data_IF_711863335199
#
_entry.id   IF_711863335199
#
_cell.length_a   1.000
_cell.length_b   1.000
_cell.length_c   1.000
_cell.angle_alpha   90.00
_cell.angle_beta   90.00
_cell.angle_gamma   90.00
#
_symmetry.space_group_name_H-M   'P 1'
#
loop_
_entity.id
_entity.type
_entity.pdbx_description
1 polymer ?
#
# COMPACT_ATOMS: atom_id res chain seq x y z
N UNK A 1 -45.63 96.80 -46.73
CA UNK A 1 -47.02 96.16 -47.53
C UNK A 1 -47.37 95.10 -46.33
N UNK A 2 -48.52 94.57 -46.18
CA UNK A 2 -48.76 93.80 -45.57
C UNK A 2 -48.30 92.26 -45.84
N UNK A 3 -47.75 92.14 -46.74
CA UNK A 3 -47.42 90.41 -47.48
C UNK A 3 -46.31 90.30 -47.08
N UNK A 4 -44.95 91.63 -47.17
CA UNK A 4 -44.08 91.67 -46.05
C UNK A 4 -43.81 91.18 -44.73
N UNK A 5 -45.09 91.33 -43.77
CA UNK A 5 -45.36 90.99 -42.49
C UNK A 5 -45.68 89.97 -42.62
N UNK A 6 -46.28 89.12 -43.24
CA UNK A 6 -46.81 87.77 -43.34
C UNK A 6 -45.53 86.73 -43.92
N UNK A 7 -44.76 87.13 -44.84
CA UNK A 7 -43.36 86.81 -44.74
C UNK A 7 -42.47 86.84 -44.05
N UNK A 8 -42.30 87.37 -43.25
CA UNK A 8 -41.66 87.98 -41.88
C UNK A 8 -42.10 86.75 -40.88
N UNK A 9 -43.56 87.16 -40.51
CA UNK A 9 -43.89 86.02 -39.49
C UNK A 9 -43.74 84.24 -39.97
N UNK A 10 -43.78 84.08 -41.27
CA UNK A 10 -43.58 83.01 -41.70
C UNK A 10 -42.23 82.29 -41.38
N UNK A 11 -41.41 83.07 -42.10
CA UNK A 11 -39.88 82.60 -41.54
C UNK A 11 -39.54 82.94 -39.96
N UNK A 12 -40.31 83.84 -39.24
CA UNK A 12 -39.62 83.80 -37.79
C UNK A 12 -40.40 82.05 -36.75
N UNK A 13 -41.57 81.67 -37.63
CA UNK A 13 -42.21 80.78 -37.19
C UNK A 13 -41.66 79.03 -38.14
N UNK A 14 -41.55 79.26 -39.13
CA UNK A 14 -40.26 77.93 -39.78
C UNK A 14 -38.82 78.00 -38.51
N UNK A 15 -38.09 79.35 -38.11
CA UNK A 15 -37.29 79.53 -37.45
C UNK A 15 -36.98 79.26 -36.08
N UNK A 16 -38.27 79.46 -35.26
CA UNK A 16 -39.05 78.96 -33.95
C UNK A 16 -38.91 77.49 -34.06
N UNK A 17 -39.73 76.68 -35.03
CA UNK A 17 -39.71 75.41 -35.19
C UNK A 17 -38.60 75.02 -35.73
N UNK A 18 -37.60 75.58 -36.37
CA UNK A 18 -36.02 74.66 -36.15
C UNK A 18 -35.83 74.73 -35.00
N UNK A 19 -35.08 75.88 -34.57
CA UNK A 19 -34.68 76.07 -33.02
C UNK A 19 -35.29 74.99 -32.66
N UNK A 20 -36.55 74.81 -31.52
CA UNK A 20 -37.15 73.95 -30.89
C UNK A 20 -37.30 72.48 -31.24
N UNK A 21 -36.64 72.14 -32.76
CA UNK A 21 -36.43 70.97 -33.08
C UNK A 21 -34.94 70.45 -32.89
N UNK A 22 -34.20 71.38 -32.59
CA UNK A 22 -32.40 71.26 -32.15
C UNK A 22 -32.85 70.13 -31.26
N UNK A 23 -32.17 69.33 -31.52
CA UNK A 23 -31.96 68.37 -30.18
C UNK A 23 -30.83 68.83 -29.72
N UNK A 24 -30.70 69.12 -28.58
CA UNK A 24 -30.25 69.85 -27.33
C UNK A 24 -30.28 68.99 -26.19
N UNK A 25 -28.74 67.93 -26.13
CA UNK A 25 -28.32 67.21 -25.27
C UNK A 25 -28.14 67.84 -24.10
N UNK A 26 -28.92 67.54 -22.97
CA UNK A 26 -28.55 68.16 -22.08
C UNK A 26 -28.08 67.09 -20.85
N UNK A 27 -27.95 65.92 -20.90
CA UNK A 27 -27.03 65.01 -20.55
C UNK A 27 -26.98 63.38 -21.01
N UNK A 28 -25.22 62.95 -20.33
CA UNK A 28 -24.98 62.04 -21.20
C UNK A 28 -24.83 60.72 -19.72
N UNK A 29 -25.51 59.25 -20.11
CA UNK A 29 -25.72 58.54 -19.65
C UNK A 29 -25.06 56.99 -20.00
N UNK A 30 -23.88 56.59 -19.14
CA UNK A 30 -24.14 54.75 -19.57
C UNK A 30 -24.82 54.50 -18.85
N UNK A 31 -26.07 53.24 -19.95
CA UNK A 31 -26.30 52.49 -19.39
C UNK A 31 -26.40 51.02 -19.09
N UNK A 32 -24.97 50.76 -19.95
CA UNK A 32 -24.68 49.34 -19.42
C UNK A 32 -22.94 49.36 -19.66
N UNK A 33 -22.36 48.55 -18.93
CA UNK A 33 -21.23 47.91 -19.30
C UNK A 33 -21.16 46.17 -19.46
N UNK A 34 -20.98 45.61 -20.27
CA UNK A 34 -20.25 44.50 -20.76
C UNK A 34 -19.34 43.45 -20.65
N UNK A 35 -18.79 42.54 -20.31
CA UNK A 35 -17.85 42.40 -20.44
C UNK A 35 -17.85 41.36 -21.96
N UNK A 36 -17.23 41.14 -22.64
CA UNK A 36 -16.83 40.40 -23.80
C UNK A 36 -15.94 39.34 -23.56
N UNK A 37 -15.85 38.08 -24.32
CA UNK A 37 -14.85 37.31 -24.46
C UNK A 37 -13.71 37.80 -25.09
N UNK A 38 -12.33 37.68 -24.82
CA UNK A 38 -10.90 37.86 -24.81
C UNK A 38 -11.05 37.55 -26.54
N UNK A 39 -10.53 38.43 -27.20
CA UNK A 39 -10.39 38.89 -28.88
C UNK A 39 -11.47 39.10 -29.41
N UNK A 40 -12.56 38.96 -28.51
CA UNK A 40 -14.00 40.19 -29.37
C UNK A 40 -13.43 41.80 -29.55
N UNK A 41 -14.53 42.23 -30.57
CA UNK A 41 -13.39 43.91 -30.76
C UNK A 41 -14.69 44.42 -29.63
N UNK A 42 -13.93 45.51 -29.53
CA UNK A 42 -14.71 46.59 -28.48
C UNK A 42 -15.66 47.26 -29.32
N UNK A 43 -17.27 47.62 -28.69
CA UNK A 43 -18.44 48.23 -29.04
C UNK A 43 -19.18 49.52 -28.54
N UNK A 44 -19.52 49.93 -29.11
CA UNK A 44 -20.26 51.17 -28.06
C UNK A 44 -21.23 51.32 -28.95
N UNK A 45 -22.84 51.05 -28.43
CA UNK A 45 -23.99 51.59 -29.24
C UNK A 45 -24.39 52.88 -28.42
N UNK A 46 -25.10 53.47 -29.13
CA UNK A 46 -25.46 55.36 -28.75
C UNK A 46 -26.91 55.63 -29.39
N UNK A 47 -27.68 55.98 -28.47
CA UNK A 47 -28.81 56.10 -28.63
C UNK A 47 -29.28 57.63 -28.14
N UNK A 48 -29.92 58.63 -28.30
CA UNK A 48 -30.87 59.47 -27.40
C UNK A 48 -32.09 59.60 -27.57
N UNK A 49 -32.48 59.58 -25.65
CA UNK A 49 -33.58 59.41 -25.93
C UNK A 49 -33.89 61.33 -24.42
N UNK A 50 -34.98 61.38 -24.82
CA UNK A 50 -35.76 62.90 -23.85
C UNK A 50 -34.44 63.90 -23.92
N UNK A 51 -33.29 63.79 -24.73
CA UNK A 51 -32.65 64.58 -24.80
C UNK A 51 -31.28 64.39 -23.86
N UNK A 52 -30.82 63.33 -23.52
CA UNK A 52 -30.27 62.27 -22.95
C UNK A 52 -29.47 61.23 -24.12
N UNK A 53 -28.35 61.41 -24.09
CA UNK A 53 -27.43 60.23 -24.42
C UNK A 53 -27.29 59.07 -24.01
N UNK A 54 -27.46 58.00 -24.56
CA UNK A 54 -27.18 56.70 -23.81
C UNK A 54 -26.01 56.01 -24.57
N UNK A 55 -25.31 55.74 -23.31
CA UNK A 55 -24.08 54.81 -23.83
C UNK A 55 -24.23 53.28 -23.39
N UNK A 56 -23.97 52.39 -24.19
CA UNK A 56 -23.79 50.93 -23.90
C UNK A 56 -22.22 50.20 -24.41
N UNK A 57 -21.61 49.73 -23.47
CA UNK A 57 -20.28 49.33 -23.83
C UNK A 57 -20.08 48.13 -23.90
N UNK A 58 -19.58 47.38 -24.70
CA UNK A 58 -18.85 46.44 -24.67
C UNK A 58 -17.48 46.06 -24.26
N UNK A 59 -16.67 45.60 -23.28
CA UNK A 59 -15.24 46.04 -23.05
C UNK A 59 -14.62 44.79 -23.06
N UNK A 60 -13.91 44.14 -24.07
CA UNK A 60 -13.54 42.68 -23.64
C UNK A 60 -12.64 41.86 -23.32
N UNK A 61 -12.79 40.95 -22.63
CA UNK A 61 -11.60 40.42 -21.55
C UNK A 61 -10.15 40.59 -21.87
N UNK A 62 -9.40 41.08 -21.03
CA UNK A 62 -7.87 39.99 -21.02
C UNK A 62 -7.69 38.77 -21.35
N UNK A 63 -6.78 38.70 -22.40
CA UNK A 63 -6.04 37.29 -22.25
C UNK A 63 -6.23 36.60 -21.02
N UNK A 64 -5.91 35.08 -20.73
CA UNK A 64 -5.68 34.70 -20.07
C UNK A 64 -3.96 34.56 -19.47
N UNK A 65 -3.51 34.42 -18.41
CA UNK A 65 -2.34 35.19 -18.53
C UNK A 65 -1.90 33.31 -18.90
N UNK A 66 -0.13 33.55 -18.95
CA UNK A 66 0.62 32.71 -19.27
C UNK A 66 0.07 31.53 -17.86
N UNK A 67 0.14 30.26 -18.00
CA UNK A 67 -0.11 29.20 -16.82
C UNK A 67 1.77 29.53 -15.81
N UNK A 68 1.31 29.55 -14.30
CA UNK A 68 2.68 29.58 -14.05
C UNK A 68 3.86 28.86 -14.14
N UNK A 69 5.27 28.79 -13.83
CA UNK A 69 5.78 27.54 -13.55
C UNK A 69 6.06 26.86 -12.75
N UNK A 70 6.22 25.33 -13.40
CA UNK A 70 6.76 24.63 -12.15
C UNK A 70 6.96 25.19 -11.21
N UNK A 71 6.54 24.44 -9.66
CA UNK A 71 7.04 24.52 -7.95
C UNK A 71 8.63 24.26 -8.33
N UNK A 72 9.84 24.80 -7.96
CA UNK A 72 10.77 24.27 -7.16
C UNK A 72 10.87 22.45 -7.30
N UNK A 73 11.77 21.79 -8.32
CA UNK A 73 12.13 20.54 -7.74
C UNK A 73 12.20 20.37 -6.04
N UNK A 74 11.73 19.45 -5.45
CA UNK A 74 12.21 19.14 -4.25
C UNK A 74 13.77 18.64 -3.71
N UNK A 75 14.12 19.06 -2.32
CA UNK A 75 15.54 18.24 -2.36
C UNK A 75 15.87 17.02 -2.70
N UNK A 76 17.08 16.73 -2.87
CA UNK A 76 16.92 15.13 -2.97
C UNK A 76 17.13 14.16 -1.61
N UNK A 77 16.53 12.95 -1.23
CA UNK A 77 16.48 12.47 -0.27
C UNK A 77 18.14 11.66 -0.39
N UNK A 78 19.02 11.49 0.73
CA UNK A 78 20.22 10.63 0.69
C UNK A 78 20.12 9.33 0.14
N UNK A 79 19.58 8.58 1.11
CA UNK A 79 19.38 7.06 1.18
C UNK A 79 18.36 6.95 1.34
N UNK A 80 17.92 5.37 1.53
CA UNK A 80 16.45 4.73 1.86
C UNK A 80 17.64 3.60 2.91
N UNK A 81 17.24 3.92 3.79
CA UNK A 81 17.43 3.10 4.79
C UNK A 81 16.29 2.26 5.37
N UNK A 82 16.87 0.77 6.08
CA UNK A 82 15.73 -0.13 6.65
C UNK A 82 16.22 -0.07 7.95
N UNK A 83 15.69 0.80 9.14
CA UNK A 83 15.31 0.60 10.20
C UNK A 83 15.34 -0.80 11.38
N UNK A 84 13.67 -1.39 10.65
CA UNK A 84 13.87 -2.78 11.17
C UNK A 84 12.99 -3.67 10.27
N UNK A 85 13.36 -4.77 10.44
CA UNK A 85 13.02 -6.13 10.02
C UNK A 85 12.17 -6.91 11.26
N UNK A 86 10.79 -7.08 11.64
CA UNK A 86 10.14 -7.73 12.68
C UNK A 86 9.69 -8.77 11.87
N UNK A 87 9.38 -9.93 12.63
CA UNK A 87 8.26 -11.10 12.26
C UNK A 87 7.00 -10.51 13.24
N UNK A 88 6.33 -11.27 12.60
CA UNK A 88 4.83 -11.39 13.07
C UNK A 88 4.18 -12.66 12.77
N UNK A 89 3.05 -12.79 14.07
CA UNK A 89 2.58 -14.30 13.53
C UNK A 89 1.59 -14.50 12.50
N UNK A 90 2.33 -15.73 12.05
CA UNK A 90 1.22 -16.70 10.80
C UNK A 90 0.00 -15.91 10.87
N UNK A 91 -0.25 -15.89 9.63
CA UNK A 91 -1.61 -15.20 8.95
C UNK A 91 -1.81 -13.92 8.81
N UNK A 92 -1.36 -12.97 10.16
CA UNK A 92 -1.12 -11.95 10.34
C UNK A 92 -0.64 -11.22 8.95
N UNK A 93 -1.43 -9.82 8.36
CA UNK A 93 -1.10 -9.16 7.24
C UNK A 93 0.78 -8.65 7.46
N UNK A 94 1.18 -8.67 6.13
CA UNK A 94 2.48 -7.81 5.86
C UNK A 94 2.19 -6.55 6.07
N UNK A 95 3.05 -5.84 6.68
CA UNK A 95 3.59 -4.32 6.85
C UNK A 95 4.54 -3.70 6.42
N UNK A 96 4.43 -2.26 6.02
CA UNK A 96 5.30 -1.37 5.80
C UNK A 96 5.18 -0.13 6.39
N UNK A 97 6.11 0.48 6.69
CA UNK A 97 5.88 2.44 7.48
C UNK A 97 6.73 2.88 6.71
N UNK A 98 6.69 4.32 6.45
CA UNK A 98 7.65 4.59 6.09
C UNK A 98 7.88 6.14 6.53
N UNK A 99 8.86 7.21 6.90
CA UNK A 99 9.06 8.02 7.24
C UNK A 99 10.26 8.96 6.73
N UNK A 100 9.98 10.39 6.70
CA UNK A 100 11.17 10.84 6.03
C UNK A 100 11.71 11.66 7.36
N UNK A 101 13.21 11.81 7.47
CA UNK A 101 14.27 12.54 8.51
C UNK A 101 14.53 14.12 8.41
N UNK A 102 14.06 14.30 7.13
CA UNK A 102 14.72 15.30 6.27
C UNK A 102 16.20 15.38 5.34
N UNK A 103 16.80 13.96 5.81
CA UNK A 103 17.99 13.51 4.74
C UNK A 103 17.54 11.85 4.19
N UNK A 104 17.04 11.47 4.79
CA UNK A 104 17.05 9.98 4.34
C UNK A 104 15.71 9.56 4.45
N UNK A 105 15.26 8.45 3.80
CA UNK A 105 13.89 7.81 3.87
C UNK A 105 14.21 6.49 4.64
N UNK A 106 12.99 6.22 5.51
CA UNK A 106 12.90 5.27 7.00
C UNK A 106 12.03 4.64 6.47
N UNK A 107 12.95 3.13 6.38
CA UNK A 107 11.54 1.62 6.15
C UNK A 107 11.53 1.05 7.57
N UNK A 108 10.37 0.21 7.85
CA UNK A 108 10.19 -0.50 8.95
C UNK A 108 9.11 -1.73 8.29
N UNK A 109 9.90 -3.24 8.36
CA UNK A 109 9.21 -3.80 8.14
C UNK A 109 8.12 -4.71 9.13
N UNK A 110 7.54 -5.47 8.70
CA UNK A 110 6.67 -6.55 9.88
C UNK A 110 6.05 -7.87 9.04
N UNK A 111 7.04 -8.98 8.87
CA UNK A 111 6.91 -9.54 7.73
C UNK A 111 6.40 -11.24 8.61
N UNK A 112 5.47 -11.47 8.05
CA UNK A 112 4.29 -12.82 8.87
C UNK A 112 5.66 -14.15 8.59
N UNK A 113 5.22 -14.65 9.79
CA UNK A 113 6.22 -15.65 9.77
C UNK A 113 5.71 -17.22 9.14
N UNK A 114 6.09 -18.03 8.76
CA UNK A 114 5.74 -19.08 7.82
C UNK A 114 5.20 -20.27 8.93
N UNK A 115 3.91 -20.65 8.42
CA UNK A 115 2.88 -21.79 9.33
C UNK A 115 3.94 -23.12 10.03
N UNK A 116 4.00 -22.94 10.87
CA UNK A 116 4.50 -24.70 11.72
C UNK A 116 4.37 -25.48 10.42
N UNK A 117 5.59 -26.25 10.42
CA UNK A 117 5.81 -27.63 9.28
C UNK A 117 4.74 -28.61 10.24
N UNK A 118 3.88 -29.58 9.46
CA UNK A 118 3.51 -30.77 9.85
C UNK A 118 4.46 -31.34 10.73
N UNK A 119 4.36 -32.14 12.06
CA UNK A 119 5.07 -32.81 12.94
C UNK A 119 4.96 -34.38 11.26
N UNK A 120 6.80 -34.63 11.63
CA UNK A 120 7.39 -36.12 10.65
C UNK A 120 6.25 -36.94 10.98
N UNK A 121 6.50 -37.85 10.26
CA UNK A 121 5.79 -39.20 10.82
C UNK A 121 6.37 -39.77 11.88
N UNK A 122 5.91 -40.87 12.67
CA UNK A 122 6.68 -41.73 13.17
C UNK A 122 7.86 -42.64 12.89
N UNK A 123 8.26 -42.69 13.57
CA UNK A 123 9.41 -43.52 12.78
C UNK A 123 8.78 -45.17 13.06
N UNK A 124 9.06 -46.19 12.03
CA UNK A 124 8.48 -47.34 11.74
C UNK A 124 9.71 -47.88 12.50
N UNK A 125 8.38 -48.94 13.17
CA UNK A 125 9.28 -50.34 13.67
C UNK A 125 8.78 -51.39 12.73
N UNK A 126 9.01 -52.07 11.97
CA UNK A 126 8.38 -53.20 11.11
C UNK A 126 8.79 -54.66 12.04
N UNK A 127 7.39 -55.38 11.89
CA UNK A 127 7.68 -56.71 12.44
C UNK A 127 8.40 -57.78 12.00
N UNK A 128 9.36 -57.47 10.84
CA UNK A 128 10.48 -57.79 10.56
C UNK A 128 11.70 -57.31 11.48
N UNK A 129 12.18 -55.77 11.85
CA UNK A 129 12.75 -55.47 12.77
C UNK A 129 12.78 -55.47 13.87
N UNK A 130 11.69 -55.47 14.56
CA UNK A 130 11.48 -56.48 16.08
C UNK A 130 11.95 -57.88 16.43
N UNK A 131 11.09 -58.62 15.48
CA UNK A 131 11.65 -59.98 15.31
C UNK A 131 13.15 -60.54 14.74
N UNK A 132 14.20 -59.74 14.22
CA UNK A 132 14.76 -59.44 13.45
C UNK A 132 15.87 -59.91 15.22
N UNK A 133 15.55 -58.26 15.61
CA UNK A 133 16.38 -58.09 16.64
C UNK A 133 16.32 -58.87 17.76
N UNK A 134 15.13 -59.31 18.46
CA UNK A 134 14.48 -60.41 18.99
C UNK A 134 15.34 -62.20 19.26
N UNK A 135 15.46 -62.41 17.65
CA UNK A 135 16.46 -63.36 17.32
C UNK A 135 17.60 -63.01 17.40
N UNK A 136 18.18 -62.12 16.88
CA UNK A 136 19.67 -62.14 16.79
C UNK A 136 20.59 -61.13 17.79
N UNK A 137 19.65 -60.62 18.55
CA UNK A 137 20.46 -60.13 19.80
C UNK A 137 19.79 -60.30 21.15
N UNK A 138 19.12 -60.82 20.95
CA UNK A 138 18.28 -61.65 22.38
C UNK A 138 18.82 -62.96 22.93
N UNK A 139 19.21 -63.28 23.89
CA UNK A 139 19.77 -64.98 24.99
C UNK A 139 17.62 -64.87 24.72
N UNK A 140 17.66 -65.89 23.26
CA UNK A 140 16.21 -65.93 23.23
C UNK A 140 16.17 -67.96 24.45
N UNK A 141 16.10 -67.44 25.71
CA UNK A 141 15.74 -68.22 26.54
C UNK A 141 17.16 -68.99 27.11
N UNK A 142 17.26 -68.57 28.68
CA UNK A 142 18.29 -69.83 29.47
C UNK A 142 17.70 -70.59 29.98
N UNK A 143 18.17 -71.84 29.25
CA UNK A 143 17.92 -73.62 29.34
C UNK A 143 18.17 -73.60 31.16
N UNK A 144 17.49 -74.08 31.57
CA UNK A 144 17.38 -74.43 33.15
C UNK A 144 18.43 -75.25 33.73
N UNK A 145 19.62 -75.47 34.32
CA UNK A 145 20.67 -76.01 34.28
C UNK A 145 20.50 -76.25 36.32
N UNK A 146 20.45 -77.47 36.08
CA UNK A 146 20.66 -78.10 37.51
C UNK A 146 21.57 -77.53 38.45
N UNK A 147 21.42 -77.71 39.90
CA UNK A 147 22.47 -77.08 40.82
C UNK A 147 23.28 -78.43 41.02
N UNK A 148 24.65 -78.44 41.51
CA UNK A 148 25.94 -78.43 41.22
C UNK A 148 26.04 -79.84 42.30
N UNK A 149 25.63 -79.36 43.64
CA UNK A 149 24.95 -80.55 44.76
C UNK A 149 26.28 -81.91 45.09
N UNK A 150 27.45 -81.40 45.37
CA UNK A 150 28.42 -82.47 45.51
C UNK A 150 29.29 -81.57 46.55
N UNK A 151 29.89 -82.66 47.52
CA UNK A 151 30.69 -82.35 48.36
C UNK A 151 32.08 -82.78 47.98
N UNK A 152 33.19 -81.78 47.89
CA UNK A 152 34.62 -81.58 48.10
C UNK A 152 35.31 -82.41 48.72
N UNK A 153 35.89 -83.50 48.63
CA UNK A 153 36.99 -83.72 49.67
C UNK A 153 38.46 -83.41 49.68
N UNK A 154 39.20 -83.32 50.90
CA UNK A 154 40.33 -82.94 50.42
C UNK A 154 41.25 -84.28 50.61
N UNK A 155 41.99 -84.59 49.85
CA UNK A 155 42.70 -83.53 48.53
C UNK A 155 41.17 -84.23 47.27
N UNK A 156 41.06 -83.75 46.37
CA UNK A 156 40.12 -83.66 45.53
C UNK A 156 39.58 -85.37 45.02
N UNK A 157 39.04 -85.78 44.44
CA UNK A 157 38.77 -86.88 44.29
C UNK A 157 38.27 -86.78 43.05
N UNK A 158 39.09 -88.20 42.14
CA UNK A 158 38.73 -87.96 40.49
C UNK A 158 37.40 -87.94 40.71
N UNK A 159 35.98 -88.29 40.94
CA UNK A 159 34.88 -88.46 40.74
C UNK A 159 34.31 -86.32 41.43
N UNK A 160 34.84 -86.30 42.27
CA UNK A 160 34.57 -84.72 42.66
C UNK A 160 34.80 -84.14 41.21
N UNK A 161 36.17 -83.92 40.59
CA UNK A 161 36.22 -83.36 39.25
C UNK A 161 35.07 -83.73 38.13
N UNK A 162 35.11 -85.18 37.99
CA UNK A 162 34.12 -85.53 36.99
C UNK A 162 32.68 -85.07 36.99
N UNK A 163 32.13 -84.36 38.22
CA UNK A 163 30.84 -83.93 38.26
C UNK A 163 30.70 -82.53 37.82
N UNK A 164 32.03 -82.14 38.55
CA UNK A 164 32.44 -80.64 37.87
C UNK A 164 32.34 -80.33 36.55
N UNK A 165 32.84 -80.71 35.59
CA UNK A 165 33.46 -81.15 34.28
C UNK A 165 31.97 -81.51 33.61
N UNK A 166 31.24 -82.89 34.51
CA UNK A 166 29.88 -82.70 33.91
C UNK A 166 28.93 -81.44 33.95
N UNK A 167 28.72 -80.65 34.80
CA UNK A 167 28.31 -79.42 35.15
C UNK A 167 28.42 -78.09 33.73
N UNK A 168 29.67 -78.49 33.84
CA UNK A 168 30.03 -77.51 32.97
C UNK A 168 30.03 -77.47 31.71
N UNK A 169 29.94 -79.02 31.55
CA UNK A 169 29.48 -79.29 30.09
C UNK A 169 27.37 -79.25 29.44
N UNK A 170 27.00 -79.36 30.83
CA UNK A 170 25.56 -79.11 30.70
C UNK A 170 25.15 -77.06 30.93
N UNK A 171 26.01 -76.97 31.37
CA UNK A 171 25.80 -75.26 31.46
C UNK A 171 26.17 -74.70 29.98
N UNK A 172 27.27 -75.03 29.16
CA UNK A 172 28.28 -74.46 28.51
C UNK A 172 27.06 -75.26 27.36
N UNK A 173 26.31 -76.71 27.09
CA UNK A 173 25.01 -76.97 26.59
C UNK A 173 23.55 -75.92 26.64
N UNK A 174 23.76 -75.68 27.72
CA UNK A 174 22.82 -74.50 28.13
C UNK A 174 22.47 -73.64 27.40
N UNK A 175 23.90 -72.79 27.52
CA UNK A 175 24.92 -71.42 27.19
C UNK A 175 24.88 -70.99 25.41
N UNK A 176 25.57 -72.45 25.04
CA UNK A 176 25.23 -72.54 23.75
C UNK A 176 23.63 -72.47 22.75
N UNK A 177 23.56 -72.38 22.10
CA UNK A 177 23.12 -71.86 20.67
C UNK A 177 24.22 -71.87 19.91
#
# INVERSE_FOLDING_TARGET
>A
APLESQVMRDQFQALFNLINNIVTLTQAQVDGVATLNPGDPATVNVSISGGVLHLSFGIPQGAEGPQGSDGPQGPPFGNAVVDSVSSVPPGSPAGVSTWFDGSDVHFSFELPQGEAGEQGPAGEVTYSDLSNELTNNTSANTNNVSTLGIYVNDPPSQGDVQSIVDKLDELINALRR
#
